data_IF_777645739815
#
_entry.id   IF_777645739815
#
_cell.length_a   1.000
_cell.length_b   1.000
_cell.length_c   1.000
_cell.angle_alpha   90.00
_cell.angle_beta   90.00
_cell.angle_gamma   90.00
#
_symmetry.space_group_name_H-M   'P 1'
#
loop_
_entity.id
_entity.type
_entity.pdbx_description
1 polymer ?
#
# COMPACT_ATOMS: atom_id res chain seq x y z
N UNK A 1 17.93 -11.18 9.51
CA UNK A 1 16.36 -10.25 9.72
C UNK A 1 17.33 -8.92 9.78
N UNK A 2 18.78 -8.69 10.36
CA UNK A 2 19.05 -7.01 10.26
C UNK A 2 19.84 -6.90 8.97
N UNK A 3 20.78 -7.99 8.99
CA UNK A 3 21.46 -8.27 8.08
C UNK A 3 21.08 -8.38 6.41
N UNK A 4 19.57 -8.93 6.58
CA UNK A 4 18.58 -8.79 5.26
C UNK A 4 18.35 -7.45 4.70
N UNK A 5 17.65 -7.00 6.10
CA UNK A 5 17.39 -5.28 5.69
C UNK A 5 18.75 -4.69 5.34
N UNK A 6 19.72 -4.86 5.98
CA UNK A 6 21.10 -4.12 5.44
C UNK A 6 21.51 -3.93 3.94
N UNK A 7 21.06 -5.10 3.42
CA UNK A 7 21.49 -5.83 2.48
C UNK A 7 20.47 -5.24 1.70
N UNK A 8 19.13 -5.13 1.62
CA UNK A 8 17.85 -4.99 0.32
C UNK A 8 18.11 -3.27 0.81
N UNK A 9 18.43 -2.24 1.95
CA UNK A 9 18.66 -0.94 1.92
C UNK A 9 19.99 -0.50 1.61
N UNK A 10 20.97 -1.44 0.79
CA UNK A 10 22.58 -1.02 0.31
C UNK A 10 23.02 -0.58 1.55
N UNK A 11 22.79 -0.82 2.65
CA UNK A 11 23.74 -0.18 3.67
C UNK A 11 25.00 -1.27 3.78
N UNK A 12 25.95 -1.04 4.65
CA UNK A 12 27.25 -2.04 4.81
C UNK A 12 25.97 -3.08 6.10
N UNK A 13 26.48 -4.18 5.45
CA UNK A 13 25.76 -5.51 6.19
C UNK A 13 27.19 -5.68 7.66
N UNK A 14 26.82 -5.10 8.45
CA UNK A 14 27.29 -5.29 9.89
C UNK A 14 27.05 -6.44 10.89
N UNK A 15 25.71 -6.67 10.83
CA UNK A 15 24.19 -7.19 11.41
C UNK A 15 24.50 -6.47 12.70
N UNK A 16 24.48 -5.73 12.69
CA UNK A 16 24.34 -4.72 14.22
C UNK A 16 23.21 -3.61 13.46
N UNK A 17 22.65 -2.95 14.97
CA UNK A 17 21.41 -1.93 14.68
C UNK A 17 22.37 -0.44 14.62
N UNK A 18 24.07 -0.42 14.17
CA UNK A 18 24.39 0.93 13.96
C UNK A 18 23.25 2.18 13.14
N UNK A 19 24.02 3.35 13.52
CA UNK A 19 22.89 4.77 13.58
C UNK A 19 22.63 4.90 11.77
N UNK A 20 23.54 4.18 11.00
CA UNK A 20 22.92 4.26 9.40
C UNK A 20 21.66 3.32 9.33
N UNK A 21 21.61 2.30 9.94
CA UNK A 21 20.76 1.50 10.06
C UNK A 21 19.56 1.68 11.05
N UNK A 22 19.39 2.22 11.97
CA UNK A 22 18.46 3.41 12.19
C UNK A 22 17.74 4.25 11.85
N UNK A 23 18.91 5.53 11.40
CA UNK A 23 18.64 6.55 10.53
C UNK A 23 17.80 5.51 9.62
N UNK A 24 18.00 4.90 8.50
CA UNK A 24 17.19 4.08 7.45
C UNK A 24 16.03 3.00 7.94
N UNK A 25 15.67 2.36 9.14
CA UNK A 25 14.14 2.30 9.41
C UNK A 25 13.69 3.16 10.02
N UNK A 26 13.93 4.41 10.39
CA UNK A 26 13.41 5.71 11.04
C UNK A 26 12.54 6.28 9.67
N UNK A 27 12.68 6.13 8.43
CA UNK A 27 12.22 6.35 7.21
C UNK A 27 10.76 6.37 6.79
N UNK A 28 9.94 7.43 6.62
CA UNK A 28 8.24 6.78 6.23
C UNK A 28 8.46 5.96 5.17
N UNK A 29 7.73 5.05 5.58
CA UNK A 29 7.17 3.88 4.28
C UNK A 29 5.78 2.69 4.16
N UNK A 30 6.11 1.89 3.36
CA UNK A 30 4.74 1.32 2.98
C UNK A 30 4.82 0.07 4.40
N UNK A 31 3.68 -0.40 4.97
CA UNK A 31 3.73 -0.98 6.32
C UNK A 31 3.32 -2.58 5.92
N UNK A 32 3.39 -2.68 4.93
CA UNK A 32 3.44 -4.09 3.96
C UNK A 32 4.82 -4.67 4.17
N UNK A 33 5.02 -5.95 4.60
CA UNK A 33 6.44 -6.67 4.88
C UNK A 33 6.95 -6.47 3.84
N UNK A 34 8.82 -6.38 4.29
CA UNK A 34 9.40 -6.50 2.60
C UNK A 34 9.56 -7.66 2.55
N UNK A 35 8.74 -8.09 0.72
CA UNK A 35 8.81 -9.14 0.56
C UNK A 35 10.49 -10.31 0.71
N UNK A 36 10.09 -11.10 1.71
CA UNK A 36 11.35 -11.92 2.00
C UNK A 36 11.71 -12.86 0.20
N UNK A 37 12.93 -13.04 -0.21
CA UNK A 37 13.65 -12.87 -1.69
C UNK A 37 12.64 -14.19 -1.84
N UNK A 38 12.11 -15.01 -1.20
CA UNK A 38 11.16 -16.06 -1.44
C UNK A 38 10.14 -16.00 -1.90
N UNK A 39 9.32 -14.82 -1.67
CA UNK A 39 8.00 -14.29 -2.66
C UNK A 39 8.40 -14.45 -4.49
N UNK A 40 9.31 -14.83 -5.53
CA UNK A 40 9.67 -14.67 -6.50
C UNK A 40 8.18 -14.92 -7.00
N UNK A 41 8.34 -13.94 -8.46
CA UNK A 41 7.01 -14.25 -9.03
C UNK A 41 6.06 -15.69 -9.37
N UNK A 42 7.54 -16.11 -9.42
CA UNK A 42 6.81 -18.06 -9.51
C UNK A 42 5.66 -18.35 -7.86
N UNK A 43 6.53 -17.87 -6.95
CA UNK A 43 5.19 -18.26 -5.80
C UNK A 43 4.32 -17.18 -5.80
N UNK A 44 4.22 -15.84 -5.77
CA UNK A 44 2.63 -14.99 -6.03
C UNK A 44 1.87 -15.72 -6.89
N UNK A 45 2.15 -15.93 -7.98
CA UNK A 45 1.60 -17.08 -9.55
C UNK A 45 0.96 -18.54 -9.20
N UNK A 46 1.96 -19.23 -8.28
CA UNK A 46 1.33 -20.29 -7.39
C UNK A 46 0.61 -20.00 -6.23
N UNK A 47 0.94 -18.95 -5.75
CA UNK A 47 -0.46 -18.76 -4.25
C UNK A 47 -1.59 -18.22 -4.64
N UNK A 48 -2.05 -18.02 -6.30
CA UNK A 48 -3.37 -17.18 -6.92
C UNK A 48 -3.44 -15.75 -6.68
N UNK A 49 -2.23 -15.40 -5.79
CA UNK A 49 -2.19 -13.99 -5.50
C UNK A 49 -2.42 -12.57 -6.47
N UNK A 50 -3.51 -13.02 -7.61
CA UNK A 50 -3.74 -12.36 -8.56
C UNK A 50 -4.97 -12.70 -8.89
N UNK A 51 -5.31 -11.05 -9.08
CA UNK A 51 -7.20 -10.78 -9.73
C UNK A 51 -7.28 -11.97 -10.90
N UNK A 52 -8.52 -12.32 -10.88
CA UNK A 52 -9.31 -13.75 -11.82
C UNK A 52 -9.74 -12.71 -13.12
N UNK A 53 -10.07 -11.60 -12.83
CA UNK A 53 -10.23 -10.45 -14.19
C UNK A 53 -9.24 -9.45 -14.53
N UNK A 54 -9.62 -9.13 -15.46
CA UNK A 54 -9.25 -7.67 -16.18
C UNK A 54 -9.84 -6.44 -15.91
N UNK A 55 -10.74 -6.73 -15.74
CA UNK A 55 -12.42 -5.04 -15.43
C UNK A 55 -12.21 -5.48 -13.61
N UNK A 56 -11.68 -4.56 -13.12
CA UNK A 56 -11.72 -4.39 -11.52
C UNK A 56 -12.90 -2.84 -11.19
N UNK A 57 -13.61 -3.01 -10.18
CA UNK A 57 -13.99 -1.85 -9.90
C UNK A 57 -13.31 -1.37 -8.75
N UNK A 58 -13.27 -0.05 -8.35
CA UNK A 58 -12.58 0.18 -7.12
C UNK A 58 -13.86 1.70 -6.71
N UNK A 59 -13.62 1.66 -5.21
CA UNK A 59 -14.51 2.72 -4.45
C UNK A 59 -13.87 3.44 -3.02
N UNK A 60 -13.92 4.41 -3.17
CA UNK A 60 -13.18 5.09 -2.08
C UNK A 60 -14.18 5.45 -0.47
N UNK A 61 -14.05 5.04 0.54
CA UNK A 61 -14.71 4.36 1.55
C UNK A 61 -14.87 5.95 2.57
N UNK A 62 -13.57 6.31 2.97
CA UNK A 62 -13.26 7.40 3.77
C UNK A 62 -12.04 8.23 2.63
N UNK A 63 -11.72 9.19 3.06
CA UNK A 63 -10.56 10.53 2.81
C UNK A 63 -10.25 10.92 3.39
N UNK A 64 -8.68 11.51 3.34
CA UNK A 64 -7.90 12.47 4.75
C UNK A 64 -8.78 13.91 3.81
N UNK A 65 -8.88 14.92 4.97
CA UNK A 65 -9.41 16.27 4.76
C UNK A 65 -8.67 16.91 4.45
N UNK A 66 -7.59 16.62 4.06
CA UNK A 66 -6.42 17.48 3.80
C UNK A 66 -6.48 17.93 2.07
N UNK A 67 -6.72 16.82 1.82
CA UNK A 67 -6.77 16.29 0.41
C UNK A 67 -7.97 16.65 -0.34
N UNK A 68 -9.26 16.33 0.57
CA UNK A 68 -10.92 16.42 0.14
C UNK A 68 -11.17 15.56 -1.25
N UNK A 69 -12.41 14.67 -0.70
CA UNK A 69 -12.93 13.90 -1.48
C UNK A 69 -12.63 13.76 -2.48
N UNK A 70 -12.99 14.78 -3.59
CA UNK A 70 -13.09 15.02 -5.27
C UNK A 70 -11.75 14.54 -5.65
N UNK A 71 -10.58 14.86 -4.82
CA UNK A 71 -9.24 14.74 -5.31
C UNK A 71 -8.55 13.95 -4.98
N UNK A 72 -8.97 13.03 -3.52
CA UNK A 72 -8.36 11.89 -3.42
C UNK A 72 -8.80 11.17 -4.21
N UNK A 73 -10.65 10.87 -4.95
CA UNK A 73 -11.23 9.96 -5.80
C UNK A 73 -9.88 10.58 -7.54
N UNK A 74 -9.77 11.70 -7.66
CA UNK A 74 -9.26 12.08 -9.22
C UNK A 74 -7.54 11.45 -8.67
N UNK A 75 -6.67 11.70 -7.80
CA UNK A 75 -5.67 11.07 -6.99
C UNK A 75 -5.02 9.45 -7.86
N UNK A 76 -6.08 8.10 -7.05
CA UNK A 76 -6.67 7.32 -7.16
C UNK A 76 -7.06 6.99 -8.78
N UNK A 77 -7.83 7.28 -8.98
CA UNK A 77 -8.01 7.01 -10.28
C UNK A 77 -6.68 7.28 -11.23
N UNK A 78 -5.99 8.04 -11.22
CA UNK A 78 -4.56 8.55 -11.99
C UNK A 78 -3.47 7.69 -11.87
N UNK A 79 -3.62 7.04 -10.17
CA UNK A 79 -2.62 5.86 -9.90
C UNK A 79 -3.22 4.51 -10.33
N UNK A 80 -3.94 4.43 -10.80
CA UNK A 80 -4.97 2.60 -11.27
C UNK A 80 -4.39 3.43 -13.00
N UNK A 81 -5.15 4.16 -13.45
CA UNK A 81 -4.42 4.36 -15.10
C UNK A 81 -3.26 4.32 -15.08
N UNK A 82 -2.11 4.58 -14.36
CA UNK A 82 -0.69 4.38 -14.35
C UNK A 82 -0.50 2.11 -14.80
N UNK A 83 -1.43 2.02 -13.79
CA UNK A 83 -0.91 0.51 -14.52
C UNK A 83 -1.63 0.28 -15.57
N UNK A 84 -3.04 0.80 -16.01
CA UNK A 84 -4.16 0.38 -16.90
C UNK A 84 -3.11 1.16 -18.58
N UNK A 85 -2.13 1.68 -18.15
CA UNK A 85 -1.18 2.23 -19.51
C UNK A 85 -0.62 1.20 -19.97
N UNK A 86 -0.08 -0.01 -19.10
CA UNK A 86 0.79 -0.96 -19.59
C UNK A 86 0.66 -2.44 -18.63
N UNK A 87 -0.50 -2.68 -18.79
CA UNK A 87 -1.58 -4.06 -18.95
C UNK A 87 -3.04 -4.42 -19.24
N UNK A 88 -3.18 -4.85 -19.41
CA UNK A 88 -4.51 -5.28 -20.34
C UNK A 88 -5.47 -5.57 -18.63
N UNK A 89 -5.44 -4.07 -18.00
CA UNK A 89 -6.38 -4.11 -16.70
C UNK A 89 -7.26 -2.69 -16.85
N UNK A 90 -8.62 -2.51 -17.03
CA UNK A 90 -9.18 -1.53 -16.74
C UNK A 90 -9.34 -1.55 -15.28
N UNK A 91 -9.44 -0.34 -14.87
CA UNK A 91 -9.89 0.06 -13.67
C UNK A 91 -11.54 1.02 -13.04
N UNK A 92 -12.13 1.15 -13.02
CA UNK A 92 -12.97 1.53 -12.84
C UNK A 92 -13.81 2.23 -11.28
N UNK A 93 -14.29 3.39 -11.05
CA UNK A 93 -14.83 3.80 -9.89
C UNK A 93 -16.20 3.44 -10.09
N UNK A 94 -16.48 2.81 -8.83
CA UNK A 94 -18.02 2.55 -8.42
C UNK A 94 -18.55 3.05 -6.97
N UNK A 95 -20.02 3.43 -6.81
CA UNK A 95 -20.03 4.18 -5.74
C UNK A 95 -20.44 3.44 -4.46
N UNK A 96 -20.42 1.94 -4.55
CA UNK A 96 -20.68 1.29 -3.35
C UNK A 96 -19.33 0.43 -3.01
N UNK A 97 -18.79 0.54 -1.95
CA UNK A 97 -17.86 -0.46 -1.44
C UNK A 97 -18.56 -1.74 -1.05
N UNK A 98 -19.22 -2.47 -0.91
CA UNK A 98 -19.62 -3.67 -0.59
C UNK A 98 -20.06 -4.09 -2.17
N UNK A 99 -19.74 -3.61 -3.75
CA UNK A 99 -19.80 -4.23 -4.69
C UNK A 99 -18.21 -3.73 -5.40
N UNK A 100 -17.85 -3.47 -4.67
CA UNK A 100 -15.89 -3.15 -5.53
C UNK A 100 -14.96 -4.11 -4.86
N UNK A 101 -13.93 -4.35 -6.05
CA UNK A 101 -13.25 -5.53 -5.94
C UNK A 101 -12.02 -4.98 -5.35
N UNK A 102 -11.55 -3.63 -5.52
CA UNK A 102 -10.44 -2.39 -4.51
C UNK A 102 -11.55 -1.19 -3.47
N UNK A 103 -11.00 -1.48 -2.54
CA UNK A 103 -11.94 -0.68 -1.27
C UNK A 103 -10.79 0.27 -1.29
N UNK A 104 -10.53 1.67 -1.14
CA UNK A 104 -9.66 2.26 -0.71
C UNK A 104 -10.04 3.14 0.75
N UNK A 105 -9.62 3.03 1.78
CA UNK A 105 -9.92 3.85 3.56
C UNK A 105 -8.77 4.39 3.63
N UNK A 106 -8.83 5.49 4.67
CA UNK A 106 -8.13 6.06 5.10
C UNK A 106 -8.24 5.87 6.43
N UNK A 107 -8.14 5.07 7.48
CA UNK A 107 -7.84 4.82 9.03
C UNK A 107 -6.69 5.60 9.73
N UNK A 108 -7.21 5.67 11.16
CA UNK A 108 -6.07 5.89 12.46
C UNK A 108 -5.76 4.83 13.01
N UNK A 109 -4.85 4.48 13.63
CA UNK A 109 -4.36 3.49 14.32
C UNK A 109 -4.94 2.13 14.00
N UNK A 110 -6.01 1.42 15.02
CA UNK A 110 -6.20 0.13 14.90
C UNK A 110 -8.10 1.01 14.01
N UNK A 111 -7.67 0.30 12.81
CA UNK A 111 -8.60 0.73 11.85
C UNK A 111 -9.17 -0.72 10.76
N UNK A 112 -9.31 -1.89 11.78
CA UNK A 112 -10.63 -2.84 11.48
C UNK A 112 -9.71 -4.12 10.84
N UNK A 113 -8.46 -4.25 10.83
CA UNK A 113 -7.71 -5.40 10.06
C UNK A 113 -6.33 -5.88 10.73
N UNK A 114 -6.38 -5.56 12.15
CA UNK A 114 -5.24 -6.01 12.94
C UNK A 114 -3.74 -5.29 12.71
N UNK A 115 -3.72 -4.72 11.50
CA UNK A 115 -2.34 -4.25 11.32
C UNK A 115 -2.50 -2.11 11.16
N UNK A 116 -2.81 -1.92 12.77
CA UNK A 116 -2.57 -0.83 13.44
C UNK A 116 -1.87 0.60 12.53
N UNK A 117 -1.89 1.40 12.38
CA UNK A 117 -0.84 2.81 12.08
C UNK A 117 -0.27 3.07 13.00
N UNK A 118 1.05 3.81 12.81
CA UNK A 118 1.89 4.49 13.91
C UNK A 118 1.68 5.68 14.36
N UNK A 119 0.92 6.59 13.31
CA UNK A 119 0.72 7.61 12.95
C UNK A 119 2.03 8.56 12.76
N UNK A 120 1.82 9.91 12.50
CA UNK A 120 2.70 10.53 11.48
C UNK A 120 3.99 9.76 11.49
N UNK A 121 5.13 10.19 10.03
CA UNK A 121 5.73 10.30 9.59
C UNK A 121 6.50 8.43 10.14
N UNK A 122 5.54 7.33 10.29
CA UNK A 122 6.02 6.33 10.02
C UNK A 122 5.60 5.53 8.50
N UNK A 123 4.68 4.19 8.86
CA UNK A 123 3.47 3.80 8.16
C UNK A 123 2.66 4.56 7.44
N UNK A 124 2.58 4.43 6.47
CA UNK A 124 2.52 5.15 5.01
C UNK A 124 1.06 5.01 4.69
N UNK A 125 1.02 3.58 4.74
CA UNK A 125 -0.08 3.01 4.10
C UNK A 125 0.19 1.41 3.63
N UNK A 126 -0.81 0.48 3.76
CA UNK A 126 -0.65 -0.69 3.37
C UNK A 126 -2.19 -1.21 2.60
N UNK A 127 -1.80 -2.33 1.92
CA UNK A 127 -2.53 -3.31 0.84
C UNK A 127 -2.50 -4.47 1.49
N UNK A 128 -3.79 -5.24 0.22
CA UNK A 128 -3.66 -6.64 0.75
C UNK A 128 -3.91 -6.84 -1.01
N UNK A 129 -3.45 -8.47 -0.57
CA UNK A 129 -3.01 -9.19 -2.19
C UNK A 129 -4.50 -9.32 -2.58
N UNK A 130 -4.70 -9.26 -4.06
CA UNK A 130 -6.08 -10.26 -4.61
C UNK A 130 -6.40 -11.42 -4.27
N UNK A 131 -7.51 -11.81 -4.14
CA UNK A 131 -8.90 -11.09 -4.24
C UNK A 131 -9.35 -10.08 -3.58
N UNK A 132 -8.73 -9.70 -2.22
CA UNK A 132 -9.26 -9.07 -0.87
C UNK A 132 -8.98 -7.28 -1.09
N UNK A 133 -7.79 -7.01 -2.26
CA UNK A 133 -8.37 -5.87 -2.55
C UNK A 133 -8.49 -4.37 -1.53
N UNK A 134 -8.62 -4.90 -0.57
CA UNK A 134 -8.10 -3.59 0.33
C UNK A 134 -7.01 -2.62 0.59
N UNK A 135 -7.05 -1.25 0.19
CA UNK A 135 -6.20 -0.63 0.09
C UNK A 135 -6.18 0.64 1.45
N UNK A 136 -5.62 0.54 2.59
CA UNK A 136 -5.42 1.65 3.48
C UNK A 136 -4.25 2.96 3.74
N UNK A 137 -4.68 3.81 3.60
CA UNK A 137 -3.45 4.82 4.21
C UNK A 137 -4.13 5.64 5.39
N UNK A 138 -2.66 5.49 6.16
CA UNK A 138 -2.62 6.32 7.22
C UNK A 138 -3.33 7.49 7.54
N UNK A 139 -4.43 8.28 8.23
CA UNK A 139 -5.11 9.22 8.03
C UNK A 139 -3.87 10.65 8.79
N UNK A 140 -3.25 9.98 9.62
CA UNK A 140 -2.91 10.76 10.35
C UNK A 140 -1.37 11.61 9.50
N UNK A 141 -1.06 10.96 8.60
CA UNK A 141 -0.14 11.72 7.51
C UNK A 141 -0.89 12.99 7.32
N UNK A 142 0.28 14.07 7.07
CA UNK A 142 -0.23 15.46 6.19
C UNK A 142 -0.23 15.19 5.01
N UNK A 143 -1.62 14.51 4.47
CA UNK A 143 -1.89 13.89 2.72
C UNK A 143 -1.40 15.49 1.91
N UNK A 144 -0.68 15.33 1.08
CA UNK A 144 -0.78 16.47 -0.34
C UNK A 144 -1.41 16.06 -1.51
N UNK A 145 -1.27 17.04 -2.52
CA UNK A 145 -1.41 16.86 -3.60
C UNK A 145 -0.48 17.73 -4.34
N UNK A 146 0.94 17.59 -4.30
CA UNK A 146 2.12 18.45 -4.80
C UNK A 146 2.81 17.71 -5.12
#
# INVERSE_FOLDING_TARGET
>A
MLKDFQQRFHLKVTGILDDATKQQMSRPRCGNKDPLLILSKNTVASLGLKWSRSTLTWSLRNYSPHIGEAESRNIIQQAFDAWSQHIPLSVKEVCSACSANIVVDFGQTEHGDHYPFDGRGGTLAHAYFPEDGRIHFDMDEPWTNR
#
